data_IF_581971404592
#
_entry.id   IF_581971404592
#
_cell.length_a   1.000
_cell.length_b   1.000
_cell.length_c   1.000
_cell.angle_alpha   90.00
_cell.angle_beta   90.00
_cell.angle_gamma   90.00
#
_symmetry.space_group_name_H-M   'P 1'
#
loop_
_entity.id
_entity.type
_entity.pdbx_description
1 polymer ?
#
# COMPACT_ATOMS: atom_id res chain seq x y z
N UNK A 1 -4.62 44.68 13.72
CA UNK A 1 -5.17 43.89 12.00
C UNK A 1 -4.70 42.85 12.80
N UNK A 2 -5.53 41.39 12.42
CA UNK A 2 -5.50 40.09 12.76
C UNK A 2 -4.30 39.08 12.16
N UNK A 3 -3.37 38.95 13.41
CA UNK A 3 -2.44 37.69 13.01
C UNK A 3 -2.78 36.31 12.24
N UNK A 4 -1.94 36.14 10.73
CA UNK A 4 -2.18 34.95 10.50
C UNK A 4 -2.40 33.62 11.48
N UNK A 5 -3.25 32.93 10.77
CA UNK A 5 -3.60 31.30 11.06
C UNK A 5 -3.45 30.67 9.57
N UNK A 6 -2.58 30.22 8.88
CA UNK A 6 -2.18 28.91 8.38
C UNK A 6 -2.07 28.09 8.89
N UNK A 7 -2.92 27.51 9.50
CA UNK A 7 -3.38 26.13 10.62
C UNK A 7 -3.03 24.89 9.36
N UNK A 8 -1.73 24.23 9.13
CA UNK A 8 -1.66 23.28 8.85
C UNK A 8 -2.42 22.05 9.95
N UNK A 9 -3.03 21.54 9.79
CA UNK A 9 -3.96 20.87 10.11
C UNK A 9 -2.76 19.52 9.98
N UNK A 10 -1.84 19.02 11.03
CA UNK A 10 -1.10 17.39 10.48
C UNK A 10 -2.39 16.50 10.56
N UNK A 11 -2.98 15.79 9.58
CA UNK A 11 -4.03 15.10 10.18
C UNK A 11 -3.38 14.02 11.77
N UNK A 12 -4.29 13.81 12.63
CA UNK A 12 -4.00 13.17 13.49
C UNK A 12 -4.11 11.75 13.37
N UNK A 13 -2.99 10.86 13.36
CA UNK A 13 -2.96 9.84 13.40
C UNK A 13 -4.16 8.80 13.86
N UNK A 14 -4.81 7.83 12.99
CA UNK A 14 -6.09 6.90 13.07
C UNK A 14 -7.16 7.80 12.98
N UNK A 15 -7.43 8.87 12.75
CA UNK A 15 -8.62 9.67 12.33
C UNK A 15 -8.94 9.53 11.06
N UNK A 16 -7.98 9.44 9.80
CA UNK A 16 -8.32 9.59 8.54
C UNK A 16 -8.91 7.80 8.11
N UNK A 17 -9.15 7.87 6.52
CA UNK A 17 -9.22 6.91 6.00
C UNK A 17 -7.91 5.71 6.16
N UNK A 18 -8.28 4.37 6.74
CA UNK A 18 -7.34 3.46 6.80
C UNK A 18 -7.30 2.68 5.07
N UNK A 19 -5.69 2.59 4.92
CA UNK A 19 -5.35 2.28 3.38
C UNK A 19 -4.44 1.04 3.85
N UNK A 20 -4.93 -0.27 3.13
CA UNK A 20 -4.18 -1.52 3.24
C UNK A 20 -3.07 -1.56 2.15
N UNK A 21 -2.28 -2.12 2.21
CA UNK A 21 -1.14 -2.00 0.66
C UNK A 21 -1.44 -3.45 0.93
N UNK A 22 -1.19 -3.99 0.06
CA UNK A 22 -1.29 -5.69 -1.04
C UNK A 22 -0.27 -6.02 -1.87
N UNK A 23 0.37 -7.06 -2.47
CA UNK A 23 1.12 -7.13 -3.40
C UNK A 23 2.38 -8.11 -3.32
N UNK A 24 3.38 -8.52 -4.22
CA UNK A 24 4.04 -9.47 -3.82
C UNK A 24 5.27 -9.24 -3.00
N UNK A 25 6.31 -9.82 -2.01
CA UNK A 25 7.56 -9.57 -2.21
C UNK A 25 8.42 -8.89 -2.71
N UNK A 26 9.15 -7.76 -2.52
CA UNK A 26 9.99 -6.19 -3.40
C UNK A 26 8.89 -5.48 -3.69
N UNK A 27 7.62 -5.59 -3.90
CA UNK A 27 6.73 -4.58 -4.51
C UNK A 27 6.59 -2.85 -3.63
N UNK A 28 7.55 -2.99 -2.63
CA UNK A 28 7.51 -1.41 -2.18
C UNK A 28 6.44 -0.98 -0.84
N UNK A 29 5.82 -2.29 -0.69
CA UNK A 29 4.70 -2.01 0.55
C UNK A 29 5.41 -1.55 2.06
N UNK A 30 6.70 -1.95 2.10
CA UNK A 30 6.80 -1.45 3.95
C UNK A 30 7.49 0.09 2.97
N UNK A 31 7.92 0.16 2.36
CA UNK A 31 8.10 1.62 1.98
C UNK A 31 7.38 2.49 1.95
N UNK A 32 6.07 2.11 1.05
CA UNK A 32 5.48 3.32 1.35
C UNK A 32 4.08 3.28 2.29
N UNK A 33 4.17 2.65 3.21
CA UNK A 33 3.36 2.50 4.71
C UNK A 33 4.42 3.19 5.59
N UNK A 34 5.62 3.01 5.54
CA UNK A 34 6.29 4.11 6.31
C UNK A 34 6.24 5.68 5.78
N UNK A 35 6.18 5.67 4.88
CA UNK A 35 6.29 7.22 4.00
C UNK A 35 4.83 7.70 4.03
N UNK A 36 3.28 6.42 4.20
CA UNK A 36 2.48 7.68 4.00
C UNK A 36 1.92 7.37 5.39
N UNK A 37 2.54 6.85 6.72
CA UNK A 37 2.38 7.31 8.11
C UNK A 37 3.31 8.32 8.59
N UNK A 38 4.43 8.64 7.86
CA UNK A 38 5.23 9.56 8.35
C UNK A 38 4.13 11.25 7.43
N UNK A 39 3.54 11.13 6.21
CA UNK A 39 2.42 12.01 6.18
C UNK A 39 1.07 12.27 6.90
N UNK A 40 0.84 11.16 8.12
CA UNK A 40 -0.46 11.02 8.69
C UNK A 40 -1.14 10.50 8.51
N UNK A 41 -1.15 9.72 7.36
CA UNK A 41 -2.06 7.88 7.09
C UNK A 41 -2.39 7.13 7.80
N UNK A 42 -3.56 6.56 8.49
CA UNK A 42 -3.34 4.82 8.85
C UNK A 42 -3.12 4.02 7.65
N UNK A 43 -1.51 4.10 7.13
CA UNK A 43 -1.45 2.63 6.59
C UNK A 43 -0.71 1.44 7.02
N UNK A 44 -1.21 0.37 6.24
CA UNK A 44 -1.07 -1.19 6.54
C UNK A 44 -0.73 -1.85 5.88
N UNK A 45 -0.10 -3.30 6.11
CA UNK A 45 -0.28 -4.25 4.85
C UNK A 45 0.21 -5.26 5.98
N UNK A 46 -1.01 -6.21 5.43
CA UNK A 46 -1.54 -7.44 6.14
C UNK A 46 -0.55 -8.29 6.10
N UNK A 47 0.27 -8.78 5.02
CA UNK A 47 1.18 -9.92 4.44
C UNK A 47 0.33 -10.60 4.21
N UNK A 48 -0.44 -10.55 2.98
CA UNK A 48 -1.47 -11.05 2.46
C UNK A 48 -0.67 -12.47 1.53
N UNK A 49 0.25 -11.90 0.75
CA UNK A 49 1.06 -12.45 -0.07
C UNK A 49 1.92 -13.81 0.82
N UNK A 50 1.95 -14.02 2.05
CA UNK A 50 2.37 -14.70 3.21
C UNK A 50 0.78 -15.89 3.87
N UNK A 51 -0.18 -15.53 3.29
CA UNK A 51 -1.45 -16.15 3.71
C UNK A 51 -1.52 -17.16 3.13
N UNK A 52 -1.92 -17.96 3.22
CA UNK A 52 -3.43 -19.36 2.89
C UNK A 52 -4.75 -18.39 2.92
N UNK A 53 -5.29 -17.62 3.40
CA UNK A 53 -6.55 -17.09 3.90
C UNK A 53 -6.77 -15.60 2.87
N UNK A 54 -7.47 -16.22 1.80
CA UNK A 54 -7.67 -15.20 0.42
C UNK A 54 -8.19 -13.75 0.75
N UNK A 55 -9.19 -13.57 2.22
CA UNK A 55 -9.77 -12.57 2.69
C UNK A 55 -9.04 -11.82 4.03
N UNK A 56 -7.52 -12.42 4.36
CA UNK A 56 -7.34 -12.25 5.42
C UNK A 56 -6.86 -10.66 5.85
N UNK A 57 -6.35 -10.04 4.79
CA UNK A 57 -6.84 -8.00 3.98
C UNK A 57 -7.81 -8.20 5.15
N UNK A 58 -8.98 -8.52 4.56
CA UNK A 58 -10.42 -7.91 4.94
C UNK A 58 -10.77 -8.28 6.20
N UNK A 59 -10.45 -9.75 6.52
CA UNK A 59 -10.70 -9.16 7.99
C UNK A 59 -9.51 -8.91 9.07
N UNK A 60 -8.57 -8.95 8.51
CA UNK A 60 -7.73 -8.31 10.22
C UNK A 60 -7.58 -6.32 9.67
N UNK A 61 -7.88 -6.10 8.78
CA UNK A 61 -7.46 -4.43 8.41
C UNK A 61 -9.17 -3.55 8.27
N UNK A 62 -9.83 -4.40 7.78
CA UNK A 62 -11.08 -3.68 6.96
C UNK A 62 -10.71 -2.54 6.77
N UNK A 63 -10.04 -2.32 5.72
CA UNK A 63 -9.70 -0.79 5.11
C UNK A 63 -10.91 -0.33 4.29
N UNK A 64 -10.78 1.36 4.45
CA UNK A 64 -11.25 1.55 3.64
C UNK A 64 -10.95 2.01 2.36
N UNK A 65 -9.00 1.78 1.98
CA UNK A 65 -8.78 1.61 0.73
C UNK A 65 -7.95 0.60 0.77
N UNK A 66 -8.61 -0.53 -0.17
CA UNK A 66 -7.50 -1.47 -0.67
C UNK A 66 -6.57 -1.08 -1.84
N UNK A 67 -4.92 -0.88 -1.93
CA UNK A 67 -3.97 -0.65 -2.87
C UNK A 67 -3.44 -1.66 -3.07
N UNK A 68 -3.18 -2.00 -3.89
CA UNK A 68 -1.96 -3.50 -4.76
C UNK A 68 -0.95 -2.45 -5.60
N UNK A 69 0.65 -3.05 -5.09
CA UNK A 69 1.80 -2.82 -5.53
C UNK A 69 2.31 -3.86 -6.34
N UNK A 70 2.46 -3.75 -7.58
CA UNK A 70 2.73 -4.88 -8.71
C UNK A 70 4.40 -4.66 -8.94
N UNK A 71 5.27 -5.37 -9.71
CA UNK A 71 6.07 -5.86 -10.22
C UNK A 71 6.55 -6.78 -11.60
N UNK A 72 7.38 -6.95 -12.53
CA UNK A 72 7.45 -8.41 -13.36
C UNK A 72 8.88 -8.74 -12.04
N UNK A 73 8.60 -10.13 -12.41
CA UNK A 73 9.25 -10.96 -11.54
C UNK A 73 10.75 -10.69 -11.41
N UNK A 74 11.27 -10.12 -12.23
CA UNK A 74 13.05 -9.40 -12.76
C UNK A 74 13.14 -8.75 -11.88
N UNK A 75 12.62 -7.73 -12.18
CA UNK A 75 12.42 -6.56 -11.28
C UNK A 75 11.85 -6.42 -9.96
N UNK A 76 11.24 -7.28 -8.92
CA UNK A 76 10.86 -7.72 -7.56
C UNK A 76 12.10 -8.80 -7.25
N UNK A 77 13.14 -9.45 -7.85
CA UNK A 77 14.52 -9.86 -7.17
C UNK A 77 15.00 -9.03 -7.73
N UNK A 78 15.34 -8.28 -8.34
CA UNK A 78 16.54 -7.13 -8.78
C UNK A 78 16.61 -6.27 -7.35
N UNK A 79 15.41 -5.72 -6.83
CA UNK A 79 14.99 -4.87 -5.41
C UNK A 79 15.79 -5.50 -4.10
N UNK A 80 15.56 -7.18 -4.20
CA UNK A 80 15.64 -7.61 -3.09
C UNK A 80 16.79 -9.19 -3.38
N UNK A 81 17.67 -8.69 -3.98
CA UNK A 81 18.56 -9.74 -4.14
C UNK A 81 19.21 -10.78 -2.74
N UNK A 82 19.37 -11.72 -2.66
CA UNK A 82 19.74 -12.61 -1.82
C UNK A 82 18.66 -13.28 -0.79
N UNK A 83 17.35 -12.97 -1.10
CA UNK A 83 16.70 -13.33 0.13
C UNK A 83 15.51 -14.72 -0.88
N UNK A 84 15.93 -15.63 -2.06
CA UNK A 84 15.29 -16.18 -2.64
C UNK A 84 13.91 -16.59 -3.52
N UNK A 85 13.92 -15.34 -3.97
CA UNK A 85 12.80 -15.05 -4.77
C UNK A 85 12.25 -15.39 -6.15
N UNK A 86 12.73 -17.10 -6.08
CA UNK A 86 12.39 -17.69 -7.39
C UNK A 86 10.92 -17.17 -7.97
N UNK A 87 10.55 -17.67 -9.36
CA UNK A 87 9.74 -17.17 -10.01
C UNK A 87 8.43 -18.28 -9.39
N UNK A 88 9.11 -19.61 -9.27
CA UNK A 88 7.47 -20.28 -8.37
C UNK A 88 7.53 -19.75 -6.98
N UNK A 89 8.17 -19.05 -6.11
CA UNK A 89 7.76 -18.13 -4.63
C UNK A 89 6.64 -16.92 -5.02
N UNK A 90 7.12 -16.16 -6.20
CA UNK A 90 6.58 -15.27 -6.80
C UNK A 90 5.32 -15.49 -7.12
N UNK A 91 4.87 -16.31 -8.46
CA UNK A 91 3.78 -16.82 -8.38
C UNK A 91 2.70 -17.37 -7.27
N UNK A 92 2.93 -18.16 -6.42
CA UNK A 92 2.72 -18.57 -5.04
C UNK A 92 2.38 -17.30 -4.77
N UNK A 93 2.93 -16.37 -4.47
CA UNK A 93 2.56 -15.26 -3.52
C UNK A 93 1.87 -14.63 -4.43
N UNK A 94 1.68 -14.79 -5.48
CA UNK A 94 0.27 -13.99 -6.48
C UNK A 94 -0.67 -14.80 -6.35
N UNK A 95 -0.68 -15.91 -6.41
CA UNK A 95 -2.08 -16.92 -6.08
C UNK A 95 -2.88 -16.88 -4.73
N UNK A 96 -1.59 -16.31 -3.91
CA UNK A 96 -2.41 -15.76 -2.85
C UNK A 96 -3.07 -14.25 -2.51
N UNK A 97 -2.39 -13.48 -3.85
CA UNK A 97 -3.07 -11.80 -3.48
C UNK A 97 -4.15 -12.18 -3.95
N UNK A 98 -4.67 -13.45 -5.42
CA UNK A 98 -5.87 -13.23 -6.49
C UNK A 98 -6.86 -12.63 -5.55
N UNK A 99 -7.26 -13.20 -4.59
CA UNK A 99 -8.33 -12.55 -3.96
C UNK A 99 -8.42 -11.04 -3.63
N UNK A 100 -7.40 -10.42 -3.08
CA UNK A 100 -7.07 -9.14 -2.67
C UNK A 100 -7.10 -8.41 -4.04
N UNK A 101 -6.02 -8.75 -4.80
CA UNK A 101 -6.22 -8.17 -6.40
C UNK A 101 -7.15 -7.87 -7.25
N UNK A 102 -8.44 -8.82 -6.82
CA UNK A 102 -9.67 -9.10 -7.68
C UNK A 102 -10.68 -7.60 -6.73
N UNK A 103 -10.41 -7.07 -5.78
CA UNK A 103 -10.94 -6.40 -4.78
C UNK A 103 -10.14 -5.44 -4.82
N UNK A 104 -8.91 -4.84 -5.35
CA UNK A 104 -7.83 -3.72 -5.20
C UNK A 104 -8.90 -2.48 -5.64
N UNK A 105 -8.79 -1.44 -4.63
CA UNK A 105 -9.59 -0.06 -5.59
C UNK A 105 -8.64 0.59 -6.50
N UNK A 106 -6.90 0.32 -6.02
CA UNK A 106 -6.18 0.95 -6.52
C UNK A 106 -5.09 -0.32 -7.31
N UNK A 107 -4.38 0.06 -8.48
CA UNK A 107 -3.36 -0.87 -8.33
C UNK A 107 -2.55 -0.53 -9.25
N UNK A 108 -1.07 -0.35 -8.68
CA UNK A 108 -0.19 0.62 -9.58
C UNK A 108 1.17 -0.58 -9.83
N UNK A 109 1.81 -0.60 -10.82
CA UNK A 109 2.69 -1.18 -11.34
C UNK A 109 3.73 0.07 -10.63
N UNK A 110 4.95 -0.55 -9.96
CA UNK A 110 5.81 -0.06 -9.39
C UNK A 110 6.93 -0.27 -10.57
N UNK A 111 6.89 -1.01 -11.38
CA UNK A 111 8.28 -1.26 -12.19
C UNK A 111 9.14 -0.62 -12.34
N UNK A 112 8.96 0.81 -12.64
CA UNK A 112 9.70 1.87 -13.68
C UNK A 112 9.87 2.69 -12.29
N UNK A 113 9.09 2.84 -11.36
CA UNK A 113 9.18 3.90 -10.26
C UNK A 113 10.19 3.90 -9.14
N UNK A 114 10.49 5.16 -9.08
CA UNK A 114 11.31 5.39 -7.67
C UNK A 114 10.11 4.88 -6.95
N UNK A 115 10.49 5.22 -5.38
CA UNK A 115 9.61 5.45 -4.09
C UNK A 115 9.10 6.53 -3.88
N UNK A 116 9.48 7.60 -4.19
CA UNK A 116 8.90 8.82 -4.44
C UNK A 116 7.57 8.86 -4.94
N UNK A 117 7.97 8.57 -6.37
CA UNK A 117 7.09 8.37 -7.41
C UNK A 117 5.72 7.76 -7.17
N UNK A 118 6.20 6.15 -6.49
CA UNK A 118 4.72 5.43 -5.85
C UNK A 118 4.10 5.93 -5.41
N UNK A 119 4.50 6.68 -3.66
CA UNK A 119 4.14 7.85 -2.62
C UNK A 119 3.44 9.14 -3.56
N UNK A 120 3.52 9.78 -4.34
CA UNK A 120 3.03 10.57 -4.84
C UNK A 120 1.93 10.35 -5.79
N UNK A 121 1.80 9.12 -6.53
CA UNK A 121 0.68 8.80 -7.22
C UNK A 121 -0.55 8.35 -6.18
N UNK A 122 0.22 7.37 -5.61
CA UNK A 122 -0.50 6.86 -4.31
C UNK A 122 -1.51 8.07 -3.56
N UNK A 123 -0.71 8.85 -2.89
CA UNK A 123 -0.95 10.15 -2.30
C UNK A 123 -2.04 10.93 -3.27
N UNK A 124 -1.76 11.12 -4.46
CA UNK A 124 -2.98 12.08 -5.29
C UNK A 124 -3.67 11.08 -5.98
N UNK A 125 -4.03 9.79 -5.84
CA UNK A 125 -5.20 9.00 -6.01
C UNK A 125 -6.34 9.28 -4.72
N UNK A 126 -5.57 9.37 -3.46
CA UNK A 126 -6.06 9.36 -2.17
C UNK A 126 -6.91 10.54 -2.01
N UNK A 127 -6.30 11.25 -2.29
CA UNK A 127 -6.52 12.78 -2.14
C UNK A 127 -7.77 13.10 -3.35
N UNK A 128 -7.78 12.65 -4.30
CA UNK A 128 -8.96 12.69 -5.33
C UNK A 128 -9.78 12.40 -4.78
N UNK A 129 -10.28 11.17 -3.67
CA UNK A 129 -11.21 10.40 -3.22
C UNK A 129 -11.41 11.31 -1.58
N UNK A 130 -12.53 11.42 -1.74
CA UNK A 130 -13.00 11.70 -0.46
C UNK A 130 -13.67 10.54 0.25
N UNK A 131 -13.61 10.24 1.40
CA UNK A 131 -13.76 9.32 2.32
C UNK A 131 -13.96 10.00 3.73
N UNK A 132 -14.79 9.65 4.30
CA UNK A 132 -14.84 10.33 5.64
C UNK A 132 -14.20 9.74 6.92
N UNK A 133 -13.80 10.51 8.14
CA UNK A 133 -12.25 10.02 9.11
C UNK A 133 -13.31 8.77 9.61
N UNK A 134 -12.12 7.64 10.02
CA UNK A 134 -13.26 6.77 10.41
C UNK A 134 -13.53 7.18 11.84
N UNK A 135 -14.47 6.32 12.62
CA UNK A 135 -15.40 6.54 13.84
C UNK A 135 -14.30 5.83 15.18
#
# INVERSE_FOLDING_TARGET
MSTSRRGTFARQPGAGPRVAFVGPCGAGKSTIVLRLRELGWDARMPAQEHSGVPDMWRKLLKPDFLIALDAPNEVLRKRRPGIGLSDAVLDEERRRLAHALAHADFTLDTSVLSAEEVVREVVGWLEARKKPPRP
#
